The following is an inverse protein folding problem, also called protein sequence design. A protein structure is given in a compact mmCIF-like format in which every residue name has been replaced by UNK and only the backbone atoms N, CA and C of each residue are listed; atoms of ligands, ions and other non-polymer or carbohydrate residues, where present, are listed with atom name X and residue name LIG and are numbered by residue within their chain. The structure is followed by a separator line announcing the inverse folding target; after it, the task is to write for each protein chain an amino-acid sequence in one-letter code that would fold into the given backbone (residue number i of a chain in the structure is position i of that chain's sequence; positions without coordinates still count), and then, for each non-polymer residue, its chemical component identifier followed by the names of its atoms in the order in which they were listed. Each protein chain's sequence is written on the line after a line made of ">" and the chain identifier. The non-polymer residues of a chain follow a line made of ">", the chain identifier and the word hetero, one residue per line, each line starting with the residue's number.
data_IF_954628067226
#
_entry.id   IF_954628067226
#
_cell.length_a   1.000
_cell.length_b   1.000
_cell.length_c   1.000
_cell.angle_alpha   90.00
_cell.angle_beta   90.00
_cell.angle_gamma   90.00
#
_symmetry.space_group_name_H-M   'P 1'
#
loop_
_entity.id
_entity.type
_entity.pdbx_description
1 polymer ?
#
# COMPACT_ATOMS: atom_id res chain seq x y z
N UNK A 1 1.62 5.28 16.26
CA UNK A 1 1.28 5.71 14.98
C UNK A 1 1.07 7.13 15.46
N UNK A 2 1.41 7.88 15.54
CA UNK A 2 1.15 9.92 15.84
C UNK A 2 1.81 10.80 14.69
N UNK A 3 2.99 9.90 14.97
CA UNK A 3 4.37 11.35 13.62
C UNK A 3 3.89 10.76 12.36
N UNK A 4 2.79 10.31 11.93
CA UNK A 4 1.98 9.82 10.38
C UNK A 4 1.19 11.04 10.76
N UNK A 5 0.72 11.24 11.00
CA UNK A 5 -0.29 12.47 11.56
C UNK A 5 0.17 13.84 11.04
N UNK A 6 1.38 14.16 12.06
CA UNK A 6 1.70 15.18 12.35
C UNK A 6 2.85 15.73 11.30
N UNK A 7 4.08 15.00 11.11
CA UNK A 7 4.83 15.21 9.75
C UNK A 7 5.28 13.71 9.15
N UNK A 8 4.72 13.51 7.72
CA UNK A 8 4.79 12.60 6.95
C UNK A 8 6.43 12.36 6.29
N UNK A 9 7.06 13.72 6.28
CA UNK A 9 8.39 12.95 5.51
C UNK A 9 9.47 12.97 6.75
N UNK A 10 9.10 13.71 8.31
CA UNK A 10 9.61 12.84 9.23
C UNK A 10 9.71 11.17 9.26
N UNK A 11 8.57 10.89 9.34
CA UNK A 11 7.34 9.49 9.35
C UNK A 11 8.19 8.47 8.29
N UNK A 12 8.73 9.09 7.20
CA UNK A 12 9.33 8.37 5.62
C UNK A 12 10.58 8.07 6.25
N UNK A 13 10.95 9.52 7.07
CA UNK A 13 13.09 9.31 6.97
C UNK A 13 13.21 8.24 8.46
N UNK A 14 12.31 8.34 9.34
CA UNK A 14 12.82 7.32 10.16
C UNK A 14 12.51 6.00 9.34
N UNK A 15 11.25 5.61 8.49
CA UNK A 15 11.19 4.55 7.96
C UNK A 15 11.77 3.77 7.08
N UNK A 16 12.92 4.83 6.53
CA UNK A 16 14.04 4.01 5.44
C UNK A 16 15.00 3.73 6.45
N UNK A 17 15.45 4.60 7.90
CA UNK A 17 16.65 3.91 9.04
C UNK A 17 16.00 2.69 9.40
N UNK A 18 15.20 2.38 9.68
CA UNK A 18 14.09 0.92 9.90
C UNK A 18 14.44 0.35 8.59
N UNK A 19 13.50 0.32 8.06
CA UNK A 19 13.78 -0.61 6.39
C UNK A 19 15.90 -0.96 6.02
N UNK A 20 16.36 -0.09 6.43
CA UNK A 20 17.44 -0.41 6.60
C UNK A 20 18.60 -1.30 7.68
N UNK A 21 18.32 -1.06 8.53
CA UNK A 21 18.30 -2.11 9.81
C UNK A 21 18.08 -3.29 9.52
N UNK A 22 16.54 -3.43 9.46
CA UNK A 22 14.96 -4.51 9.76
C UNK A 22 14.90 -4.90 8.45
N UNK A 23 15.55 -5.18 7.09
CA UNK A 23 14.89 -5.10 5.56
C UNK A 23 14.02 -7.08 6.05
N UNK A 24 14.00 -7.57 6.93
CA UNK A 24 13.96 -9.43 6.95
C UNK A 24 12.83 -9.39 7.76
N UNK A 25 11.96 -7.76 8.58
CA UNK A 25 10.95 -7.84 9.18
C UNK A 25 9.44 -7.54 8.55
N UNK A 26 8.76 -8.13 8.07
CA UNK A 26 7.78 -7.81 7.48
C UNK A 26 6.99 -6.53 7.93
N UNK A 27 6.60 -6.16 8.82
CA UNK A 27 6.05 -5.25 9.76
C UNK A 27 6.86 -4.03 9.59
N UNK A 28 7.93 -3.97 9.41
CA UNK A 28 8.92 -2.94 8.67
C UNK A 28 8.69 -2.45 7.61
N UNK A 29 8.69 -3.34 6.55
CA UNK A 29 8.71 -3.21 5.12
C UNK A 29 6.93 -2.53 5.43
N UNK A 30 6.40 -2.73 5.88
CA UNK A 30 4.75 -2.31 5.45
C UNK A 30 4.80 -0.79 6.59
N UNK A 31 5.03 -0.38 7.60
CA UNK A 31 5.74 0.79 8.11
C UNK A 31 6.22 1.55 6.85
N UNK A 32 7.24 0.91 6.46
CA UNK A 32 8.07 1.94 5.07
C UNK A 32 7.00 1.96 4.29
N UNK A 33 6.48 1.36 4.11
CA UNK A 33 5.35 0.85 2.82
C UNK A 33 4.58 2.36 2.97
N UNK A 34 3.59 1.99 4.11
CA UNK A 34 2.70 3.29 4.68
C UNK A 34 3.57 4.79 5.09
N UNK A 35 4.60 4.71 5.28
CA UNK A 35 5.53 6.03 4.93
C UNK A 35 5.29 6.55 3.97
N UNK A 36 6.05 5.72 3.02
CA UNK A 36 5.91 6.16 2.01
C UNK A 36 5.01 6.49 1.23
N UNK A 37 3.82 5.91 1.03
CA UNK A 37 2.58 6.21 0.58
C UNK A 37 2.14 7.77 1.32
N UNK A 38 1.84 7.74 2.48
CA UNK A 38 1.65 9.18 3.34
C UNK A 38 2.21 9.88 2.64
N UNK A 39 3.85 9.84 2.18
CA UNK A 39 4.41 10.93 1.31
C UNK A 39 4.13 11.24 -0.27
N UNK A 40 3.34 10.41 -0.75
CA UNK A 40 2.86 10.30 -2.28
C UNK A 40 4.05 9.59 -3.33
N UNK A 41 4.87 8.62 -2.34
CA UNK A 41 5.83 7.91 -2.84
C UNK A 41 5.36 6.28 -3.67
N UNK A 42 4.23 6.96 -4.45
CA UNK A 42 3.80 5.36 -4.35
C UNK A 42 4.51 4.16 -5.20
N UNK A 43 5.29 4.33 -5.73
CA UNK A 43 6.44 3.49 -6.31
C UNK A 43 6.80 2.65 -5.30
N UNK A 44 7.89 3.53 -4.26
CA UNK A 44 8.51 3.00 -3.10
C UNK A 44 7.47 1.98 -2.15
N UNK A 45 5.96 2.68 -1.95
CA UNK A 45 5.00 2.41 -1.23
C UNK A 45 4.79 1.08 -1.73
N UNK A 46 4.24 1.12 -3.09
CA UNK A 46 4.38 -0.69 -3.78
C UNK A 46 5.11 -1.78 -3.72
N UNK A 47 6.70 -0.80 -3.55
CA UNK A 47 7.44 -2.55 -3.76
C UNK A 47 7.89 -2.54 -2.19
N UNK A 48 7.34 -2.22 -1.04
CA UNK A 48 7.70 -2.35 0.16
C UNK A 48 6.23 -3.38 0.32
N UNK A 49 5.14 -2.72 0.01
CA UNK A 49 4.02 -3.97 0.05
C UNK A 49 3.92 -5.11 -0.55
N UNK A 50 4.61 -5.13 -1.96
CA UNK A 50 4.93 -6.04 -2.63
C UNK A 50 5.93 -7.66 -1.83
N UNK A 51 7.04 -6.57 -1.07
CA UNK A 51 7.77 -7.27 -0.32
C UNK A 51 7.26 -7.59 0.71
N UNK A 52 6.19 -7.16 1.80
CA UNK A 52 5.81 -7.51 2.88
C UNK A 52 5.18 -9.04 2.28
N UNK A 53 4.18 -8.40 1.14
CA UNK A 53 3.22 -9.57 1.15
C UNK A 53 4.05 -11.35 0.77
N UNK A 54 4.98 -11.20 0.24
CA UNK A 54 6.08 -11.75 -0.38
C UNK A 54 6.37 -12.72 0.89
N UNK A 55 6.44 -12.19 1.99
CA UNK A 55 6.75 -12.34 3.12
C UNK A 55 5.78 -13.32 4.22
N UNK A 56 4.85 -12.67 4.32
CA UNK A 56 3.55 -13.21 4.76
C UNK A 56 2.48 -13.85 4.41
N UNK A 57 2.62 -13.51 2.78
CA UNK A 57 1.24 -14.18 1.92
C UNK A 57 0.00 -13.90 2.71
N UNK A 58 -0.27 -12.31 3.01
CA UNK A 58 -1.29 -11.79 3.73
C UNK A 58 -1.98 -10.71 2.68
N UNK A 59 -2.78 -10.82 2.29
CA UNK A 59 -3.67 -9.90 1.23
C UNK A 59 -4.31 -8.15 1.78
N UNK A 60 -4.11 -8.89 3.04
CA UNK A 60 -4.59 -7.66 3.52
C UNK A 60 -4.20 -5.75 3.23
N UNK A 61 -2.65 -6.11 2.00
CA UNK A 61 -2.09 -4.85 1.58
C UNK A 61 -2.59 -4.43 0.17
N UNK A 62 -4.06 -5.41 -0.06
CA UNK A 62 -4.19 -5.59 -1.65
C UNK A 62 -5.04 -4.26 -2.07
N UNK A 63 -6.19 -4.06 -1.29
CA UNK A 63 -6.60 -2.77 -1.73
C UNK A 63 -5.17 -1.17 -1.61
N UNK A 64 -4.68 -0.95 -0.83
CA UNK A 64 -3.28 0.12 -0.80
C UNK A 64 -2.10 -0.20 -2.17
N UNK A 65 -2.18 -1.58 -2.22
CA UNK A 65 -1.12 -2.03 -3.55
C UNK A 65 -2.06 -1.39 -4.51
N UNK A 66 -2.92 -1.15 -4.82
CA UNK A 66 -4.23 -1.06 -6.06
C UNK A 66 -4.47 0.63 -6.24
N UNK A 67 -4.62 1.20 -4.85
CA UNK A 67 -4.51 2.55 -4.75
C UNK A 67 -3.38 3.45 -5.16
N UNK A 68 -1.99 2.79 -4.78
CA UNK A 68 -0.96 2.67 -5.39
C UNK A 68 -0.30 2.78 -7.11
N UNK A 69 -1.14 2.07 -7.83
CA UNK A 69 -1.02 1.49 -8.88
C UNK A 69 -2.00 3.34 -9.49
N UNK A 70 -3.28 3.53 -8.89
CA UNK A 70 -4.03 4.23 -9.22
C UNK A 70 -3.22 6.07 -9.26
N UNK A 71 -2.32 6.31 -7.74
CA UNK A 71 -1.39 7.40 -7.53
C UNK A 71 -0.21 7.46 -8.86
N UNK A 72 0.75 5.94 -9.15
CA UNK A 72 0.99 6.62 -10.52
C UNK A 72 0.52 6.49 -11.73
N UNK A 73 -0.73 7.27 -11.68
CA UNK A 73 -1.66 7.07 -13.08
C UNK A 73 -2.00 6.46 -13.79
N UNK A 74 -2.10 4.92 -13.24
CA UNK A 74 -2.41 3.35 -14.08
C UNK A 74 -3.57 3.08 -13.39
N UNK A 75 -4.70 3.73 -13.77
CA UNK A 75 -6.39 3.00 -13.31
C UNK A 75 -6.79 2.14 -13.65
N UNK A 76 -6.40 1.62 -14.58
CA UNK A 76 -6.80 0.34 -15.34
C UNK A 76 -5.85 -0.52 -14.32
N UNK A 77 -4.93 -0.39 -13.92
CA UNK A 77 -3.89 -1.12 -13.37
C UNK A 77 -4.91 -1.85 -11.98
N UNK A 78 -5.72 -0.68 -11.35
CA UNK A 78 -6.14 -0.64 -9.80
C UNK A 78 -7.64 -1.36 -10.66
N UNK A 79 -8.06 -1.10 -11.83
CA UNK A 79 -9.29 -2.07 -12.10
C UNK A 79 -9.11 -3.10 -12.25
N UNK A 80 -8.11 -3.65 -12.84
CA UNK A 80 -7.71 -5.12 -13.10
C UNK A 80 -7.93 -5.81 -11.54
N UNK A 81 -6.92 -4.97 -11.18
CA UNK A 81 -6.60 -5.58 -9.33
C UNK A 81 -7.90 -5.78 -8.60
N UNK A 82 -8.95 -4.94 -9.07
CA UNK A 82 -10.57 -5.39 -8.55
C UNK A 82 -10.75 -6.50 -8.69
N UNK A 83 -10.77 -7.11 -9.74
CA UNK A 83 -10.70 -8.30 -10.46
C UNK A 83 -10.44 -9.44 -9.66
N UNK A 84 -9.18 -9.34 -8.86
CA UNK A 84 -8.41 -10.32 -9.01
C UNK A 84 -9.07 -11.66 -7.59
N UNK A 85 -8.45 -12.43 -7.79
CA UNK A 85 -9.29 -13.80 -6.48
C UNK A 85 -8.63 -13.29 -5.36
N UNK A 86 -7.92 -12.59 -4.95
CA UNK A 86 -7.13 -11.69 -3.82
C UNK A 86 -8.32 -10.79 -2.91
N UNK A 87 -9.42 -10.41 -3.76
CA UNK A 87 -9.89 -9.60 -3.45
C UNK A 87 -11.16 -10.27 -2.69
N UNK A 88 -11.41 -11.78 -2.77
CA UNK A 88 -12.25 -12.53 -1.97
C UNK A 88 -11.57 -13.34 -0.64
N UNK A 89 -10.22 -12.86 -0.48
CA UNK A 89 -10.00 -13.28 0.58
C UNK A 89 -9.89 -12.32 1.61
N UNK A 90 -10.23 -11.21 1.35
CA UNK A 90 -10.28 -10.08 2.03
C UNK A 90 -11.55 -10.36 3.35
N UNK A 91 -11.17 -9.44 4.36
CA UNK A 91 -12.29 -9.36 5.31
C UNK A 91 -13.00 -8.33 4.70
N UNK A 92 -14.28 -8.18 5.55
CA UNK A 92 -15.68 -7.25 5.39
C UNK A 92 -14.78 -5.75 5.00
N UNK A 93 -13.93 -5.40 5.95
CA UNK A 93 -13.26 -3.83 5.43
C UNK A 93 -12.29 -3.83 4.60
N UNK A 94 -11.33 -4.47 4.16
CA UNK A 94 -9.91 -4.37 2.83
C UNK A 94 -11.12 -4.66 1.77
N UNK A 95 -12.42 -5.41 1.61
CA UNK A 95 -13.43 -5.34 0.66
C UNK A 95 -14.15 -4.09 -0.04
N UNK A 96 -14.34 -3.44 1.13
CA UNK A 96 -15.21 -2.12 0.93
C UNK A 96 -13.98 -1.19 0.42
N UNK A 97 -12.37 -1.15 1.30
CA UNK A 97 -11.36 -0.71 0.91
C UNK A 97 -11.53 -0.93 -1.04
N UNK A 98 -11.44 -1.93 -1.23
CA UNK A 98 -10.91 -2.16 -2.76
C UNK A 98 -12.15 -1.73 -3.47
N UNK A 99 -13.58 -1.58 -2.87
CA UNK A 99 -14.55 -0.61 -3.74
C UNK A 99 -14.31 0.74 -3.95
N UNK A 100 -13.83 1.51 -2.74
CA UNK A 100 -13.63 2.71 -3.07
C UNK A 100 -12.51 2.72 -3.84
N UNK A 101 -11.31 2.04 -3.77
CA UNK A 101 -9.95 2.01 -4.73
C UNK A 101 -10.67 2.26 -5.82
N UNK A 102 -11.31 0.70 -6.65
CA UNK A 102 -11.83 1.10 -7.61
C UNK A 102 -13.18 2.15 -8.21
N UNK A 103 -13.83 2.57 -7.28
CA UNK A 103 -15.02 3.49 -7.62
C UNK A 103 -13.98 4.98 -8.08
N UNK A 104 -12.59 5.32 -7.40
CA UNK A 104 -11.29 5.75 -7.82
C UNK A 104 -10.86 6.04 -8.92
N UNK A 105 -10.51 4.63 -9.33
CA UNK A 105 -9.80 4.12 -10.54
C UNK A 105 -10.90 4.49 -11.57
N UNK A 106 -12.41 4.56 -11.83
CA UNK A 106 -13.23 4.51 -12.57
C UNK A 106 -13.25 5.70 -12.43
N UNK A 107 -13.33 7.07 -11.65
CA UNK A 107 -12.85 8.50 -12.18
C UNK A 107 -11.80 8.95 -12.47
N UNK A 108 -10.81 8.36 -11.99
CA UNK A 108 -9.67 8.88 -13.04
C UNK A 108 -9.44 8.69 -14.22
N UNK A 109 -10.06 7.54 -15.00
CA UNK A 109 -10.12 7.19 -16.75
C UNK A 109 -11.25 7.86 -17.34
#
# INVERSE_FOLDING_TARGET
>A
ARLIDEDPEEAYAYSRIALRLASRVAAVREAAGFAAYATQKYAEALAEFRAARRMTGSVELWPVMADCERGLGRPERAMAMAGEPEVQKLDKAGQVEMRLVAAGARRDM
#
